data_IF_776101559171
#
_entry.id   IF_776101559171
#
_cell.length_a   1.000
_cell.length_b   1.000
_cell.length_c   1.000
_cell.angle_alpha   90.00
_cell.angle_beta   90.00
_cell.angle_gamma   90.00
#
_symmetry.space_group_name_H-M   'P 1'
#
loop_
_entity.id
_entity.type
_entity.pdbx_description
1 polymer ?
#
# COMPACT_ATOMS: atom_id res chain seq x y z
N UNK A 1 3.18 26.70 -13.12
CA UNK A 1 4.13 25.63 -12.54
C UNK A 1 3.84 24.35 -11.90
N UNK A 2 3.55 23.57 -12.81
CA UNK A 2 3.32 21.92 -12.46
C UNK A 2 4.28 21.64 -12.03
N UNK A 3 5.08 21.25 -10.74
CA UNK A 3 5.70 20.53 -10.34
C UNK A 3 5.38 19.38 -10.29
N UNK A 4 5.27 18.42 -11.44
CA UNK A 4 5.68 16.85 -11.40
C UNK A 4 6.44 16.49 -10.56
N UNK A 5 6.56 16.18 -9.45
CA UNK A 5 7.00 15.34 -8.36
C UNK A 5 7.39 14.21 -9.30
N UNK A 6 8.66 14.53 -9.36
CA UNK A 6 9.63 13.40 -10.24
C UNK A 6 9.75 12.90 -9.15
N UNK A 7 8.91 11.61 -9.04
CA UNK A 7 8.74 10.24 -8.14
C UNK A 7 10.23 9.23 -8.67
N UNK A 8 11.39 9.60 -7.24
CA UNK A 8 12.47 8.97 -7.16
C UNK A 8 12.35 7.14 -8.00
N UNK A 9 13.22 7.08 -9.38
CA UNK A 9 13.37 6.17 -9.61
C UNK A 9 14.25 5.13 -8.79
N UNK A 10 13.49 4.80 -7.54
CA UNK A 10 14.12 3.98 -6.45
C UNK A 10 14.05 2.10 -7.19
N UNK A 11 14.68 1.65 -7.41
CA UNK A 11 14.18 0.32 -7.89
C UNK A 11 12.91 -0.63 -7.00
N UNK A 12 11.89 -0.77 -7.09
CA UNK A 12 10.67 -0.59 -6.67
C UNK A 12 10.71 -2.06 -6.48
N UNK A 13 11.63 -2.77 -5.10
CA UNK A 13 11.33 -4.28 -4.75
C UNK A 13 9.71 -4.27 -4.10
N UNK A 14 9.57 -5.47 -5.00
CA UNK A 14 8.13 -6.09 -4.15
C UNK A 14 8.55 -7.38 -3.63
N UNK A 15 8.16 -7.12 -2.35
CA UNK A 15 7.73 -8.48 -1.64
C UNK A 15 6.64 -8.88 -1.54
N UNK A 16 6.63 -10.70 -2.02
CA UNK A 16 4.83 -10.86 -1.96
C UNK A 16 4.85 -10.98 -0.15
N UNK A 17 3.50 -10.61 0.47
CA UNK A 17 3.35 -10.79 1.17
C UNK A 17 3.72 -12.30 1.62
N UNK A 18 3.52 -12.03 3.29
CA UNK A 18 4.04 -13.93 3.54
C UNK A 18 2.38 -14.14 3.85
N UNK A 19 1.67 -13.32 4.47
CA UNK A 19 0.36 -13.54 4.87
C UNK A 19 -0.64 -12.34 4.14
N UNK A 20 -1.49 -13.05 3.60
CA UNK A 20 -2.34 -12.02 2.83
C UNK A 20 -3.95 -11.61 3.82
N UNK A 21 -3.67 -12.15 5.15
CA UNK A 21 -4.59 -11.52 5.54
C UNK A 21 -5.22 -9.98 6.38
N UNK A 22 -2.89 -9.94 6.25
CA UNK A 22 -2.33 -8.94 6.93
C UNK A 22 -1.80 -7.64 6.19
N UNK A 23 -1.82 -6.51 6.27
CA UNK A 23 -0.64 -5.82 5.63
C UNK A 23 0.26 -4.96 6.44
N UNK A 24 1.69 -5.28 6.25
CA UNK A 24 2.86 -4.98 6.86
C UNK A 24 3.24 -3.64 6.32
N UNK A 25 2.58 -2.51 7.13
CA UNK A 25 3.64 -0.91 6.68
C UNK A 25 5.03 -0.89 7.03
N UNK A 26 5.65 -1.45 7.79
CA UNK A 26 7.17 -1.13 8.02
C UNK A 26 7.95 -1.94 6.95
N UNK A 27 7.34 -2.78 6.20
CA UNK A 27 8.13 -3.32 5.29
C UNK A 27 7.62 -2.76 3.74
N UNK A 28 8.68 -2.33 3.05
CA UNK A 28 8.59 -1.46 1.62
C UNK A 28 8.54 -2.10 0.63
N UNK A 29 8.64 -3.66 0.59
CA UNK A 29 8.51 -4.50 -0.52
C UNK A 29 6.78 -4.89 -0.28
N UNK A 30 6.63 -5.49 0.48
CA UNK A 30 5.30 -5.21 1.19
C UNK A 30 4.05 -4.06 0.62
N UNK A 31 4.77 -3.19 1.05
CA UNK A 31 4.03 -1.78 0.97
C UNK A 31 3.97 -1.49 -0.79
N UNK A 32 4.72 -1.95 -1.36
CA UNK A 32 4.48 -1.58 -2.56
C UNK A 32 4.02 -2.53 -3.60
N UNK A 33 3.78 -3.73 -2.94
CA UNK A 33 3.11 -4.81 -3.99
C UNK A 33 1.37 -4.70 -3.18
N UNK A 34 1.28 -3.98 -2.40
CA UNK A 34 0.10 -3.73 -1.83
C UNK A 34 -0.46 -2.70 -2.69
N UNK A 35 0.38 -1.47 -2.33
CA UNK A 35 0.03 -0.18 -3.92
C UNK A 35 -0.50 -0.73 -4.68
N UNK A 36 -0.20 -1.68 -5.59
CA UNK A 36 0.47 -1.99 -6.80
C UNK A 36 -1.63 -3.08 -6.93
N UNK A 37 -1.62 -4.05 -6.00
CA UNK A 37 -2.63 -4.15 -6.12
C UNK A 37 -3.97 -3.92 -5.73
N UNK A 38 -4.03 -2.91 -4.94
CA UNK A 38 -4.93 -1.87 -4.47
C UNK A 38 -5.03 -0.66 -5.32
N UNK A 39 -4.26 -0.84 -6.30
CA UNK A 39 -4.12 0.72 -7.12
C UNK A 39 -4.09 2.20 -6.05
N UNK A 40 -3.15 2.16 -5.35
CA UNK A 40 -3.56 3.08 -4.39
C UNK A 40 -2.02 3.84 -3.96
N UNK A 41 -1.70 5.06 -3.28
CA UNK A 41 -0.50 5.14 -2.57
C UNK A 41 0.06 4.73 -1.74
N UNK A 42 1.25 4.89 -1.43
CA UNK A 42 2.00 4.43 -0.29
C UNK A 42 1.10 5.14 1.05
N UNK A 43 1.15 6.52 0.92
CA UNK A 43 0.90 7.82 1.97
C UNK A 43 -0.91 7.24 1.79
N UNK A 44 -1.95 6.78 0.93
CA UNK A 44 -2.97 6.36 1.09
C UNK A 44 -3.43 4.82 1.84
N UNK A 45 -2.22 4.17 1.40
CA UNK A 45 -1.91 2.92 1.94
C UNK A 45 -1.91 2.46 3.88
N UNK A 46 -0.37 3.80 4.03
CA UNK A 46 0.33 3.81 5.70
C UNK A 46 -1.77 4.18 6.01
N UNK A 47 -1.93 5.76 5.34
CA UNK A 47 -3.18 5.84 6.25
C UNK A 47 -3.92 5.36 6.92
N UNK A 48 -4.91 4.73 5.43
CA UNK A 48 -5.83 3.48 5.49
C UNK A 48 -5.52 2.50 6.40
N UNK A 49 -4.25 2.09 6.83
CA UNK A 49 -4.11 1.00 7.62
C UNK A 49 -3.74 1.19 9.36
N UNK A 50 -3.26 2.40 9.35
CA UNK A 50 -3.51 3.25 10.48
C UNK A 50 -4.95 3.81 10.70
N UNK A 51 -6.06 4.14 10.40
CA UNK A 51 -7.28 3.78 10.13
C UNK A 51 -8.53 2.80 10.98
N UNK A 52 -8.17 1.71 10.07
CA UNK A 52 -9.00 0.76 9.98
C UNK A 52 -8.57 -0.84 10.65
N UNK A 53 -6.83 -0.28 10.22
CA UNK A 53 -5.94 -1.42 11.13
C UNK A 53 -5.26 -2.29 9.74
N UNK A 54 -4.52 -3.49 10.27
CA UNK A 54 -3.34 -3.91 9.55
C UNK A 54 -4.22 -4.71 8.80
N UNK A 55 -5.59 -5.51 8.77
CA UNK A 55 -6.16 -6.57 8.09
C UNK A 55 -6.78 -5.91 6.89
N UNK A 56 -6.18 -7.33 5.78
CA UNK A 56 -6.68 -6.61 4.74
C UNK A 56 -7.58 -6.61 3.94
N UNK A 57 -8.89 -7.12 4.78
CA UNK A 57 -10.30 -7.49 4.57
C UNK A 57 -10.88 -6.02 4.94
N UNK A 58 -10.96 -5.55 5.86
CA UNK A 58 -10.93 -3.71 6.05
C UNK A 58 -10.30 -2.52 5.38
N UNK A 59 -8.98 -2.99 4.67
CA UNK A 59 -8.45 -2.44 4.04
C UNK A 59 -8.97 -2.28 2.76
N UNK A 60 -9.30 -3.33 2.02
CA UNK A 60 -10.25 -3.40 0.91
C UNK A 60 -11.62 -2.55 0.68
N UNK A 61 -11.78 -3.27 2.03
CA UNK A 61 -13.82 -2.77 2.22
C UNK A 61 -13.30 -1.16 2.12
N UNK A 62 -12.28 -0.15 2.84
CA UNK A 62 -12.33 1.14 2.53
C UNK A 62 -12.45 1.47 1.16
N UNK A 63 -11.58 0.81 0.17
CA UNK A 63 -11.13 0.82 -1.09
C UNK A 63 -12.39 0.61 -1.86
N UNK A 64 -13.27 -0.10 -1.10
CA UNK A 64 -14.49 -0.41 -2.44
C UNK A 64 -14.24 -1.20 -2.64
N UNK A 65 -13.04 -2.42 -2.23
CA UNK A 65 -12.92 -3.70 -3.44
C UNK A 65 -14.04 -4.74 -1.95
N UNK A 66 -14.90 -5.52 -3.38
CA UNK A 66 -15.48 -6.13 -2.37
C UNK A 66 -15.32 -7.50 -3.15
#
# INVERSE_FOLDING_TARGET
MLLFKIKPRTKIYYAVPSDYSTINIFEQGEVNWWCKELSCTEEELIDTVNKVGESTYRVKEYFGEN
#
